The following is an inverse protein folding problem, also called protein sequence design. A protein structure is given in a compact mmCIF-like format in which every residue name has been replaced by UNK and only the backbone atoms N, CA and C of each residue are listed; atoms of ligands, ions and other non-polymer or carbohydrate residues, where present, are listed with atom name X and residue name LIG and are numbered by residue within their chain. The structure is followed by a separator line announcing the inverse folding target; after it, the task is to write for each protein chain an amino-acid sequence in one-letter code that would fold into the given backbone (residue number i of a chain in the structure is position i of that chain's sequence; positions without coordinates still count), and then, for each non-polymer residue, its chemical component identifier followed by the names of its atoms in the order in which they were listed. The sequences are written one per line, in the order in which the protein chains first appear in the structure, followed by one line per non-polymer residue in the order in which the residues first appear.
data_IF_763837018280
#
_entry.id   IF_763837018280
#
_cell.length_a   1.000
_cell.length_b   1.000
_cell.length_c   1.000
_cell.angle_alpha   90.00
_cell.angle_beta   90.00
_cell.angle_gamma   90.00
#
_symmetry.space_group_name_H-M   'P 1'
#
loop_
_entity.id
_entity.type
_entity.pdbx_description
1 polymer ?
#
# COMPACT_ATOMS: atom_id res chain seq x y z
N UNK A 1 -25.51 -10.87 -9.77
CA UNK A 1 -23.92 -11.35 -9.21
C UNK A 1 -24.37 -12.30 -8.08
N UNK A 2 -22.84 -13.21 -8.57
CA UNK A 2 -22.97 -14.44 -7.71
C UNK A 2 -22.66 -13.90 -6.48
N UNK A 3 -23.38 -14.76 -5.11
CA UNK A 3 -22.77 -14.87 -4.20
C UNK A 3 -21.33 -14.82 -3.84
N UNK A 4 -20.73 -15.35 -5.29
CA UNK A 4 -19.00 -15.54 -5.02
C UNK A 4 -18.54 -14.21 -5.10
N UNK A 5 -19.32 -13.17 -6.11
CA UNK A 5 -18.76 -12.17 -6.63
C UNK A 5 -18.50 -10.99 -5.15
N UNK A 6 -19.61 -11.25 -4.62
CA UNK A 6 -19.65 -10.14 -3.18
C UNK A 6 -18.49 -10.98 -2.21
N UNK A 7 -18.29 -12.34 -2.50
CA UNK A 7 -17.36 -12.67 -1.32
C UNK A 7 -15.63 -12.09 -1.79
N UNK A 8 -15.37 -12.11 -3.19
CA UNK A 8 -14.29 -11.63 -3.42
C UNK A 8 -14.24 -10.41 -3.37
N UNK A 9 -15.32 -9.43 -3.49
CA UNK A 9 -15.39 -7.90 -3.66
C UNK A 9 -15.22 -7.48 -2.18
N UNK A 10 -15.71 -8.07 -1.34
CA UNK A 10 -15.67 -8.17 0.20
C UNK A 10 -13.59 -8.25 0.43
N UNK A 11 -13.77 -9.71 0.23
CA UNK A 11 -11.88 -9.72 0.73
C UNK A 11 -10.95 -9.04 0.00
N UNK A 12 -11.42 -8.53 -1.36
CA UNK A 12 -10.51 -7.25 -2.05
C UNK A 12 -10.60 -6.19 -1.01
N UNK A 13 -11.97 -5.42 -0.58
CA UNK A 13 -12.16 -4.59 0.11
C UNK A 13 -11.43 -4.79 1.42
N UNK A 14 -10.91 -5.70 1.75
CA UNK A 14 -10.37 -5.81 3.35
C UNK A 14 -8.65 -6.20 2.98
N UNK A 15 -8.51 -5.94 1.97
CA UNK A 15 -7.11 -6.18 1.23
C UNK A 15 -6.11 -7.43 1.65
N UNK A 16 -7.19 -8.73 1.66
CA UNK A 16 -6.81 -9.71 1.90
C UNK A 16 -6.39 -10.18 0.40
N UNK A 17 -6.77 -9.77 -0.65
CA UNK A 17 -6.50 -10.45 -2.22
C UNK A 17 -5.68 -8.81 -2.91
N UNK A 18 -4.42 -9.49 -3.92
CA UNK A 18 -3.97 -8.44 -4.25
C UNK A 18 -5.27 -7.69 -5.05
N UNK A 19 -4.99 -6.41 -5.35
CA UNK A 19 -6.05 -5.51 -6.14
C UNK A 19 -4.88 -4.58 -7.05
N UNK A 20 -5.37 -4.28 -7.81
CA UNK A 20 -4.34 -2.91 -9.04
C UNK A 20 -4.97 -1.98 -8.21
N UNK A 21 -3.42 -1.11 -7.99
CA UNK A 21 -3.39 0.41 -7.58
C UNK A 21 -4.52 1.15 -8.03
N UNK A 22 -4.64 1.00 -9.28
CA UNK A 22 -6.17 2.15 -9.83
C UNK A 22 -7.39 1.58 -9.21
N UNK A 23 -7.95 0.25 -9.19
CA UNK A 23 -9.38 -0.72 -8.20
C UNK A 23 -8.82 0.22 -6.85
N UNK A 24 -7.78 0.09 -6.58
CA UNK A 24 -7.61 0.45 -5.09
C UNK A 24 -7.73 1.92 -4.67
N UNK A 25 -7.70 2.72 -5.57
CA UNK A 25 -8.17 4.06 -5.17
C UNK A 25 -9.80 4.58 -5.55
N UNK A 26 -10.67 3.62 -5.53
CA UNK A 26 -11.76 3.79 -5.29
C UNK A 26 -12.24 2.74 -4.36
N UNK A 27 -11.76 1.45 -4.60
CA UNK A 27 -12.14 0.22 -3.23
C UNK A 27 -11.56 0.29 -1.87
N UNK A 28 -10.15 0.77 -1.37
CA UNK A 28 -9.71 0.56 -0.62
C UNK A 28 -10.40 1.56 0.83
N UNK A 29 -10.38 0.89 2.14
CA UNK A 29 -11.07 1.40 2.91
C UNK A 29 -10.73 3.00 3.19
N UNK A 30 -11.21 3.97 3.63
CA UNK A 30 -10.76 5.09 4.48
C UNK A 30 -10.53 5.09 5.54
N UNK A 31 -9.29 4.15 6.01
CA UNK A 31 -9.26 4.04 7.47
C UNK A 31 -7.51 3.74 7.56
N UNK A 32 -6.83 4.18 8.43
CA UNK A 32 -5.58 4.01 8.90
C UNK A 32 -5.52 2.29 8.65
N UNK A 33 -3.58 2.51 8.48
CA UNK A 33 -3.42 1.35 8.37
C UNK A 33 -1.85 0.97 7.95
N UNK A 34 -1.66 -0.04 7.46
CA UNK A 34 -0.24 -0.59 6.46
C UNK A 34 -0.72 -1.34 5.00
N UNK A 35 -0.17 -0.53 4.19
CA UNK A 35 0.23 -1.66 2.47
C UNK A 35 1.18 -2.03 2.20
N UNK A 36 1.44 -3.05 1.48
CA UNK A 36 2.07 -3.83 0.84
C UNK A 36 1.84 -3.08 -0.79
N UNK A 37 2.91 -2.99 -1.54
CA UNK A 37 3.21 -2.98 -3.30
C UNK A 37 3.81 -3.69 -3.73
N UNK A 38 3.51 -4.30 -4.55
CA UNK A 38 3.73 -5.61 -5.34
C UNK A 38 4.36 -5.04 -7.33
N UNK A 39 4.70 -5.37 -8.04
CA UNK A 39 4.90 -4.66 -8.86
C UNK A 39 6.35 -6.23 -9.30
N UNK A 40 6.22 -7.20 -9.90
CA UNK A 40 6.75 -8.44 -10.21
C UNK A 40 7.40 -9.58 -9.13
N UNK A 41 6.91 -8.36 -7.87
CA UNK A 41 7.45 -9.26 -6.61
C UNK A 41 7.01 -8.27 -5.31
N UNK A 42 7.26 -8.32 -4.12
CA UNK A 42 7.20 -6.99 -2.95
C UNK A 42 8.29 -5.80 -3.70
N UNK A 43 7.76 -4.90 -3.29
CA UNK A 43 8.66 -3.47 -3.60
C UNK A 43 8.61 -2.89 -2.92
N UNK A 44 7.57 -1.83 -1.94
CA UNK A 44 7.15 -1.02 -1.20
C UNK A 44 6.06 -1.68 -0.34
N UNK A 45 6.69 -1.20 0.91
CA UNK A 45 5.95 -1.17 2.45
C UNK A 45 5.49 0.35 3.10
N UNK A 46 4.22 0.30 3.25
CA UNK A 46 4.56 1.82 3.75
C UNK A 46 3.18 1.75 4.94
N UNK A 47 3.01 2.68 5.94
CA UNK A 47 1.80 3.25 6.69
C UNK A 47 1.48 4.24 5.81
N UNK A 48 -0.17 4.65 6.20
CA UNK A 48 -1.23 5.24 6.04
C UNK A 48 -1.99 5.61 7.12
N UNK A 49 -1.60 6.66 7.58
CA UNK A 49 -1.73 7.04 9.25
C UNK A 49 -3.36 7.88 9.22
N UNK A 50 -3.86 8.35 7.93
CA UNK A 50 -4.85 9.24 7.47
C UNK A 50 -6.12 8.47 7.21
N UNK A 51 -5.53 7.90 5.88
CA UNK A 51 -6.28 7.69 5.12
C UNK A 51 -5.94 6.79 4.31
N UNK A 52 -5.93 5.31 4.23
CA UNK A 52 -5.35 4.08 2.91
C UNK A 52 -5.67 4.34 1.62
N UNK A 53 -7.00 4.54 1.28
CA UNK A 53 -7.74 4.83 -0.29
C UNK A 53 -6.84 6.14 -0.32
N UNK A 54 -6.91 7.31 0.59
CA UNK A 54 -6.24 8.59 0.00
C UNK A 54 -4.87 8.68 -0.49
N UNK A 55 -4.01 7.39 0.14
CA UNK A 55 -2.54 7.45 0.23
C UNK A 55 -2.25 6.50 -1.03
N UNK A 56 -3.44 6.20 -1.71
CA UNK A 56 -2.87 4.86 -3.15
C UNK A 56 -3.62 6.06 -4.47
N UNK A 57 -4.84 7.18 -3.96
CA UNK A 57 -5.26 8.02 -5.11
C UNK A 57 -3.64 8.77 -5.07
N UNK A 58 -2.76 9.11 -4.26
CA UNK A 58 -1.66 10.12 -3.78
C UNK A 58 -0.85 9.40 -4.96
N UNK A 59 -0.49 8.38 -4.87
CA UNK A 59 0.57 7.24 -5.47
C UNK A 59 0.13 7.27 -6.95
N UNK A 60 -1.13 7.30 -7.30
CA UNK A 60 -1.72 7.08 -8.56
C UNK A 60 -1.96 7.74 -9.50
N UNK A 61 -1.92 9.24 -9.18
CA UNK A 61 -1.66 10.36 -9.40
C UNK A 61 -0.42 11.43 -9.58
N UNK A 62 0.28 10.93 -8.71
CA UNK A 62 1.96 11.33 -9.09
C UNK A 62 2.12 12.49 -7.79
N UNK A 63 1.02 12.82 -6.97
CA UNK A 63 1.16 13.71 -5.60
C UNK A 63 1.91 13.76 -5.03
N UNK A 64 2.55 12.55 -4.49
CA UNK A 64 3.39 12.21 -3.98
C UNK A 64 5.02 12.38 -4.78
N UNK A 65 5.04 12.53 -5.84
CA UNK A 65 6.32 12.28 -6.89
C UNK A 65 7.20 12.87 -6.48
N UNK A 66 7.88 13.39 -5.58
CA UNK A 66 8.72 14.20 -5.25
C UNK A 66 9.88 12.94 -4.29
N UNK A 67 9.00 12.35 -3.62
CA UNK A 67 9.94 11.20 -2.81
C UNK A 67 10.60 9.65 -3.89
N UNK A 68 11.27 8.96 -3.57
CA UNK A 68 12.40 8.06 -4.59
C UNK A 68 11.66 7.31 -5.04
N UNK A 69 11.01 6.64 -3.52
CA UNK A 69 9.92 5.61 -3.74
C UNK A 69 8.69 6.27 -4.21
N UNK A 70 8.13 6.94 -4.18
CA UNK A 70 6.82 7.30 -4.90
C UNK A 70 7.37 7.50 -6.19
N UNK A 71 8.11 8.36 -6.65
CA UNK A 71 8.49 8.02 -8.74
C UNK A 71 8.38 6.72 -8.54
N UNK A 72 9.38 6.11 -8.12
CA UNK A 72 9.55 4.66 -8.88
C UNK A 72 7.80 3.62 -8.62
N UNK A 73 6.94 4.12 -7.94
CA UNK A 73 5.76 3.91 -7.47
C UNK A 73 4.68 4.56 -8.36
N UNK A 74 5.13 5.63 -9.11
CA UNK A 74 3.80 6.37 -10.08
C UNK A 74 4.73 5.86 -11.74
N UNK A 75 5.78 5.88 -11.59
CA UNK A 75 6.25 5.55 -12.71
C UNK A 75 5.47 3.79 -12.95
N UNK A 76 5.24 3.30 -12.23
CA UNK A 76 4.69 1.47 -13.05
C UNK A 76 3.49 1.38 -12.12
N UNK A 77 2.69 3.03 -11.94
CA UNK A 77 1.29 2.34 -11.12
C UNK A 77 0.75 1.68 -12.13
N UNK A 78 0.55 1.27 -13.58
CA UNK A 78 -0.84 0.58 -13.74
C UNK A 78 0.02 -0.77 -13.95
N UNK A 79 0.90 -0.98 -13.44
CA UNK A 79 1.21 -2.69 -13.27
C UNK A 79 1.41 -3.42 -11.51
N UNK A 80 1.02 -2.09 -11.18
CA UNK A 80 1.05 -2.19 -9.31
C UNK A 80 -0.30 -2.98 -9.40
N UNK A 81 0.00 -3.85 -8.39
CA UNK A 81 -0.93 -4.59 -7.03
C UNK A 81 -0.74 -4.22 -5.51
N UNK A 82 -1.88 -3.80 -5.25
CA UNK A 82 -1.65 -3.50 -3.46
C UNK A 82 -2.72 -4.85 -2.94
N UNK A 83 -1.85 -4.54 -1.39
CA UNK A 83 -2.95 -5.66 -0.29
C UNK A 83 -2.41 -4.17 0.63
N UNK A 84 -3.81 -4.82 2.12
CA UNK A 84 -3.23 -3.64 3.03
C UNK A 84 -4.12 -4.12 3.90
N UNK A 85 -3.46 -3.84 5.57
CA UNK A 85 -4.24 -4.38 6.79
C UNK A 85 -4.82 -2.86 7.17
N UNK A 86 -6.34 -3.03 7.73
CA UNK A 86 -6.94 -2.32 8.64
C UNK A 86 -6.05 -1.67 9.81
N UNK A 87 -5.71 -1.02 10.56
CA UNK A 87 -5.15 -0.96 11.77
C UNK A 87 -5.80 0.40 13.00
N UNK A 88 -5.64 0.02 14.29
CA UNK A 88 -6.76 0.77 15.09
C UNK A 88 -5.88 2.13 15.71
N UNK A 89 -4.58 2.49 15.70
CA UNK A 89 -4.00 3.27 16.12
C UNK A 89 -2.75 3.61 15.07
N UNK A 90 -2.31 4.69 15.35
CA UNK A 90 -0.84 5.41 14.79
C UNK A 90 0.17 4.51 15.39
N UNK A 91 0.29 4.15 16.43
CA UNK A 91 1.17 3.64 17.06
C UNK A 91 1.30 2.14 16.19
N UNK A 92 0.14 1.23 16.34
CA UNK A 92 -0.03 -0.25 15.41
C UNK A 92 1.07 0.10 13.72
N UNK A 93 0.27 1.20 13.59
CA UNK A 93 0.81 1.69 12.70
C UNK A 93 2.30 1.86 12.09
N UNK A 94 2.86 2.07 12.66
CA UNK A 94 4.70 2.60 12.84
C UNK A 94 5.43 1.17 13.09
N UNK A 95 4.57 0.44 14.11
CA UNK A 95 5.22 -0.71 14.62
C UNK A 95 4.94 -1.51 13.49
N UNK A 96 4.18 -1.79 12.89
CA UNK A 96 4.09 -2.66 11.56
C UNK A 96 4.73 -2.20 10.51
N UNK A 97 4.63 -1.56 10.46
CA UNK A 97 5.88 -1.01 8.84
C UNK A 97 6.81 -1.27 9.28
N UNK A 98 7.48 -0.89 10.29
CA UNK A 98 8.93 -0.66 10.86
C UNK A 98 9.10 -2.79 10.44
N UNK A 99 8.15 -3.55 11.42
CA UNK A 99 8.55 -4.90 11.33
C UNK A 99 9.01 -5.21 9.83
N UNK A 100 7.59 -4.78 8.88
CA UNK A 100 7.68 -5.14 7.33
C UNK A 100 9.03 -4.53 6.60
N UNK A 101 9.59 -3.46 7.18
CA UNK A 101 10.91 -3.03 6.70
C UNK A 101 12.20 -3.62 6.89
N UNK A 102 11.93 -4.09 7.82
CA UNK A 102 12.97 -4.86 8.61
C UNK A 102 13.08 -6.38 8.37
N UNK A 103 11.96 -7.21 8.40
CA UNK A 103 11.66 -8.52 7.62
C UNK A 103 11.82 -8.76 6.64
N UNK A 104 10.84 -8.05 5.84
CA UNK A 104 10.88 -8.19 4.14
C UNK A 104 12.14 -7.05 3.08
N UNK A 105 12.76 -6.21 3.75
CA UNK A 105 13.63 -5.32 3.09
C UNK A 105 13.11 -5.12 1.49
N UNK A 106 12.01 -4.60 1.91
CA UNK A 106 11.73 -4.42 -0.08
C UNK A 106 12.77 -3.24 -0.38
N UNK A 107 12.89 -3.08 -2.15
CA UNK A 107 13.90 -2.22 -2.17
C UNK A 107 13.81 -1.48 -2.28
N UNK A 108 12.43 -0.69 -2.80
CA UNK A 108 11.91 0.68 -2.49
C UNK A 108 11.74 1.50 -1.23
N UNK A 109 11.75 0.58 0.10
CA UNK A 109 12.23 1.12 1.33
C UNK A 109 13.59 1.82 1.61
N UNK A 110 14.02 2.08 0.70
CA UNK A 110 15.91 2.42 0.95
C UNK A 110 15.53 4.10 1.66
N UNK A 111 16.16 3.98 2.51
CA UNK A 111 16.27 5.48 3.27
C UNK A 111 17.29 5.87 2.81
N UNK A 112 17.72 7.10 2.37
CA UNK A 112 18.92 7.95 1.79
C UNK A 112 18.93 8.81 2.92
N UNK A 113 20.11 8.36 3.92
CA UNK A 113 20.56 8.78 4.70
C UNK A 113 20.47 8.06 6.39
N UNK A 114 20.34 6.08 6.48
CA UNK A 114 20.76 5.79 7.60
C UNK A 114 21.51 5.14 7.37
N UNK A 115 23.36 5.93 8.26
CA UNK A 115 24.46 5.41 8.04
C UNK A 115 24.26 4.08 9.38
N UNK A 116 24.58 2.82 9.19
CA UNK A 116 25.10 1.99 9.87
C UNK A 116 26.17 2.40 10.96
#
# INVERSE_FOLDING_TARGET
MSVLDRIKKLARSTGLLPMSLQEATRSAPNAMGCYKIYCGGLKYVGKAEDDIRKRFVQYYNGTTAHYPSAKAIYANRDRITVTWVVLKSREQCRRVEAKWIQELKPEWNKRSGWRS
#
